data_IF_210730061695
#
_entry.id   IF_210730061695
#
_cell.length_a   1.000
_cell.length_b   1.000
_cell.length_c   1.000
_cell.angle_alpha   90.00
_cell.angle_beta   90.00
_cell.angle_gamma   90.00
#
_symmetry.space_group_name_H-M   'P 1'
#
loop_
_entity.id
_entity.type
_entity.pdbx_description
1 polymer ?
#
# COMPACT_ATOMS: atom_id res chain seq x y z
N UNK A 1 -11.66 -26.56 -4.47
CA UNK A 1 -11.54 -25.03 -5.72
C UNK A 1 -9.87 -24.65 -5.02
N UNK A 2 -9.08 -25.14 -5.18
CA UNK A 2 -7.58 -24.90 -5.05
C UNK A 2 -7.38 -23.96 -5.75
N UNK A 3 -7.13 -22.51 -6.13
CA UNK A 3 -7.11 -21.60 -7.51
C UNK A 3 -5.73 -21.43 -6.47
N UNK A 4 -4.54 -21.90 -6.55
CA UNK A 4 -3.55 -20.88 -6.11
C UNK A 4 -3.32 -19.36 -6.00
N UNK A 5 -3.70 -18.60 -4.80
CA UNK A 5 -3.46 -17.71 -4.77
C UNK A 5 -2.10 -17.39 -5.30
N UNK A 6 -1.65 -16.67 -5.92
CA UNK A 6 -0.42 -15.72 -6.40
C UNK A 6 -0.66 -13.83 -5.18
N UNK A 7 0.53 -14.30 -3.87
CA UNK A 7 0.48 -13.21 -3.29
C UNK A 7 1.92 -12.53 -3.54
N UNK A 8 1.50 -11.00 -3.64
CA UNK A 8 2.90 -10.16 -3.33
C UNK A 8 3.00 -9.52 -2.34
N UNK A 9 3.75 -9.65 -0.67
CA UNK A 9 4.15 -8.74 -0.04
C UNK A 9 5.34 -7.62 -0.05
N UNK A 10 4.97 -6.31 -0.01
CA UNK A 10 5.69 -5.54 0.26
C UNK A 10 5.99 -4.67 1.66
N UNK A 11 7.34 -4.82 2.07
CA UNK A 11 7.42 -4.32 3.99
C UNK A 11 9.00 -3.78 3.21
N UNK A 12 8.96 -1.90 4.18
CA UNK A 12 9.83 -1.59 3.72
C UNK A 12 10.79 -2.06 5.15
N UNK A 13 10.50 -2.13 6.98
CA UNK A 13 11.23 -2.41 7.76
C UNK A 13 12.16 -3.69 7.35
N UNK A 14 13.73 -3.57 7.26
CA UNK A 14 14.00 -4.95 7.29
C UNK A 14 14.19 -5.65 8.32
N UNK A 15 13.72 -5.58 9.60
CA UNK A 15 13.32 -6.19 10.63
C UNK A 15 12.25 -6.88 10.69
N UNK A 16 10.85 -5.95 10.54
CA UNK A 16 9.87 -6.47 10.05
C UNK A 16 9.56 -7.80 8.88
N UNK A 17 9.91 -7.14 7.83
CA UNK A 17 10.32 -8.19 6.51
C UNK A 17 10.78 -9.55 6.66
N UNK A 18 12.11 -9.42 7.34
CA UNK A 18 12.74 -11.35 8.15
C UNK A 18 11.54 -11.89 8.52
N UNK A 19 10.94 -11.21 9.40
CA UNK A 19 9.22 -11.93 10.31
C UNK A 19 8.54 -12.73 9.25
N UNK A 20 8.19 -11.47 8.58
CA UNK A 20 6.99 -11.15 7.40
C UNK A 20 7.61 -13.07 6.14
N UNK A 21 9.35 -13.00 6.05
CA UNK A 21 9.41 -13.57 5.27
C UNK A 21 9.31 -15.53 5.89
N UNK A 22 9.70 -15.64 7.12
CA UNK A 22 9.33 -16.43 8.09
C UNK A 22 7.77 -17.08 8.00
N UNK A 23 6.98 -16.27 8.31
CA UNK A 23 5.93 -17.01 7.84
C UNK A 23 4.77 -17.24 7.03
N UNK A 24 5.55 -16.15 5.83
CA UNK A 24 5.07 -16.36 4.00
C UNK A 24 6.31 -16.82 3.44
N UNK A 25 6.50 -18.01 3.20
CA UNK A 25 7.65 -18.51 2.95
C UNK A 25 7.76 -19.12 1.08
N UNK A 26 5.78 -19.53 0.97
CA UNK A 26 5.48 -19.79 -0.58
C UNK A 26 5.60 -18.23 -1.25
N UNK A 27 5.38 -17.16 -1.22
CA UNK A 27 5.06 -16.04 -1.50
C UNK A 27 6.16 -14.94 -2.45
N UNK A 28 5.78 -14.48 -3.10
CA UNK A 28 6.89 -12.96 -3.45
C UNK A 28 6.92 -11.61 -2.64
N UNK A 29 7.93 -11.79 -1.71
CA UNK A 29 7.84 -10.65 -0.72
C UNK A 29 9.30 -9.93 -1.43
N UNK A 30 8.88 -8.43 -1.19
CA UNK A 30 10.12 -7.42 -1.72
C UNK A 30 9.85 -6.36 -0.77
N UNK A 31 11.41 -6.17 0.11
CA UNK A 31 12.11 -5.07 1.05
C UNK A 31 11.97 -3.80 0.05
N UNK A 32 10.80 -3.41 0.29
CA UNK A 32 10.93 -1.78 0.10
C UNK A 32 9.83 -1.36 0.11
N UNK A 33 9.86 0.38 -0.07
CA UNK A 33 8.58 0.50 0.71
C UNK A 33 8.11 1.07 -0.62
N UNK A 34 6.17 1.34 -0.69
CA UNK A 34 5.29 1.09 -2.08
C UNK A 34 5.24 2.96 -1.74
N UNK A 35 5.61 3.46 -2.85
CA UNK A 35 5.03 4.88 -2.78
C UNK A 35 5.06 5.85 -4.41
N UNK A 36 5.27 6.62 -4.38
CA UNK A 36 4.96 7.53 -5.73
C UNK A 36 5.77 6.99 -7.13
N UNK A 37 7.15 6.82 -6.93
CA UNK A 37 8.23 6.08 -7.56
C UNK A 37 9.29 5.16 -7.17
N UNK A 38 9.83 4.64 -8.33
CA UNK A 38 10.56 3.25 -8.06
C UNK A 38 12.12 3.93 -7.54
N UNK A 39 13.10 2.94 -6.92
CA UNK A 39 14.56 3.34 -6.81
C UNK A 39 15.02 4.17 -6.24
N UNK A 40 14.65 4.63 -5.38
CA UNK A 40 15.07 6.20 -4.80
C UNK A 40 15.35 5.61 -3.57
N UNK A 41 15.61 6.37 -2.77
CA UNK A 41 16.01 6.31 -1.00
C UNK A 41 15.23 7.19 -0.62
N UNK A 42 14.38 6.85 0.65
CA UNK A 42 13.83 7.56 1.26
C UNK A 42 14.22 7.44 3.11
N UNK A 43 13.58 8.15 3.75
CA UNK A 43 13.83 7.70 5.01
C UNK A 43 12.15 7.18 5.54
N UNK A 44 12.36 6.56 6.37
CA UNK A 44 11.41 5.83 6.64
C UNK A 44 11.40 5.56 8.54
N UNK A 45 10.63 6.12 9.36
CA UNK A 45 10.31 6.79 10.51
C UNK A 45 9.85 5.31 11.70
N UNK A 46 11.25 4.78 12.02
CA UNK A 46 10.02 3.18 13.12
C UNK A 46 9.82 4.12 14.15
N UNK A 47 8.78 3.71 14.70
CA UNK A 47 7.83 3.68 15.66
C UNK A 47 8.53 2.76 16.92
N UNK A 48 8.49 2.92 18.13
CA UNK A 48 8.45 2.04 19.16
C UNK A 48 8.09 0.85 19.02
N UNK A 49 6.74 0.39 18.77
CA UNK A 49 5.84 -0.50 18.54
C UNK A 49 6.39 -1.26 17.40
N UNK A 50 6.89 -0.88 16.02
CA UNK A 50 7.19 -1.26 15.53
C UNK A 50 5.67 -1.16 13.96
N UNK A 51 4.67 -0.74 14.64
CA UNK A 51 3.28 -0.88 14.30
C UNK A 51 2.77 0.01 13.35
N UNK A 52 3.27 1.53 13.98
CA UNK A 52 2.83 2.71 13.04
C UNK A 52 4.03 3.41 12.65
N UNK A 53 5.16 2.25 11.65
CA UNK A 53 6.39 3.32 11.19
C UNK A 53 5.87 3.16 9.92
N UNK A 54 6.16 4.21 9.55
CA UNK A 54 6.19 5.23 8.31
C UNK A 54 6.83 6.04 7.43
N UNK A 55 6.68 6.29 5.67
CA UNK A 55 7.55 6.76 5.35
C UNK A 55 7.08 8.95 5.39
N UNK A 56 6.15 8.73 6.09
CA UNK A 56 5.42 10.13 6.85
C UNK A 56 6.37 10.74 8.42
N UNK A 57 6.47 11.47 8.63
CA UNK A 57 7.08 11.27 10.04
C UNK A 57 6.34 11.37 10.88
N UNK A 58 6.22 10.56 12.31
CA UNK A 58 5.76 10.31 12.88
C UNK A 58 6.09 10.88 14.49
N UNK A 59 5.02 11.41 15.56
CA UNK A 59 5.26 11.51 16.77
C UNK A 59 6.41 10.82 17.37
N UNK A 60 6.25 9.61 17.43
CA UNK A 60 7.36 8.90 18.45
C UNK A 60 8.36 7.99 17.39
N UNK A 61 9.41 8.95 16.79
CA UNK A 61 10.49 8.28 16.23
C UNK A 61 11.42 7.68 16.83
N UNK A 62 11.39 6.07 17.10
CA UNK A 62 12.59 5.29 17.69
C UNK A 62 13.69 5.40 16.83
N UNK A 63 13.73 5.69 15.79
CA UNK A 63 15.26 5.06 14.52
C UNK A 63 14.40 5.83 13.40
N UNK A 64 15.26 6.71 12.56
CA UNK A 64 15.35 6.76 11.14
C UNK A 64 15.90 5.74 9.84
N UNK A 65 15.63 5.62 9.25
CA UNK A 65 16.11 4.29 8.26
C UNK A 65 16.24 4.52 7.00
N UNK A 66 16.87 4.05 6.07
CA UNK A 66 16.40 4.36 4.58
C UNK A 66 16.06 3.19 4.14
N UNK A 67 14.94 3.80 3.25
CA UNK A 67 14.69 2.26 2.42
C UNK A 67 14.59 2.95 1.11
N UNK A 68 14.53 1.66 -0.11
CA UNK A 68 14.40 1.72 -1.27
C UNK A 68 12.67 1.68 -1.18
N UNK A 69 12.37 2.41 -2.44
CA UNK A 69 11.36 2.76 -2.90
C UNK A 69 10.73 2.19 -4.55
N UNK A 70 9.42 1.63 -4.21
CA UNK A 70 8.89 0.81 -5.21
C UNK A 70 7.49 1.40 -5.89
N UNK A 71 7.42 2.25 -7.07
CA UNK A 71 5.72 2.20 -7.03
C UNK A 71 5.08 0.87 -7.54
N UNK A 72 3.58 1.04 -7.58
CA UNK A 72 2.56 0.11 -8.08
C UNK A 72 2.93 -0.09 -9.43
N UNK A 73 2.62 1.14 -10.05
CA UNK A 73 2.46 0.52 -11.34
C UNK A 73 3.65 -0.31 -11.94
N UNK A 74 5.18 0.08 -11.46
CA UNK A 74 6.16 -0.68 -11.99
C UNK A 74 6.02 -2.12 -11.28
N UNK A 75 5.81 -2.25 -10.18
CA UNK A 75 5.39 -4.20 -9.62
C UNK A 75 4.32 -4.66 -10.51
N UNK A 76 3.59 -3.60 -10.88
CA UNK A 76 2.87 -4.63 -11.83
C UNK A 76 2.59 -5.13 -13.05
N UNK A 77 3.51 -4.00 -13.40
CA UNK A 77 4.62 -4.27 -14.80
C UNK A 77 5.01 -5.49 -15.24
N UNK A 78 5.92 -5.86 -13.87
CA UNK A 78 6.71 -6.43 -13.22
C UNK A 78 5.92 -7.95 -13.58
N UNK A 79 4.88 -8.06 -12.64
CA UNK A 79 4.14 -8.95 -12.34
C UNK A 79 3.46 -9.46 -13.48
N UNK A 80 3.44 -8.76 -14.35
CA UNK A 80 2.52 -8.96 -15.92
C UNK A 80 0.87 -9.95 -16.11
N UNK A 81 0.33 -9.50 -15.11
CA UNK A 81 -1.13 -10.31 -14.96
C UNK A 81 -1.90 -9.43 -14.43
N UNK A 82 -3.32 -9.94 -14.44
CA UNK A 82 -4.53 -8.80 -13.68
C UNK A 82 -4.29 -9.17 -12.14
N UNK A 83 -4.79 -8.03 -11.31
CA UNK A 83 -4.72 -7.89 -10.14
C UNK A 83 -5.82 -8.13 -9.28
N UNK A 84 -6.42 -8.86 -8.69
CA UNK A 84 -7.66 -8.55 -8.08
C UNK A 84 -7.94 -8.12 -6.93
N UNK A 85 -6.82 -8.02 -6.35
CA UNK A 85 -6.63 -7.10 -5.01
C UNK A 85 -5.38 -6.57 -4.44
N UNK A 86 -5.56 -5.23 -4.42
CA UNK A 86 -4.16 -4.43 -3.35
C UNK A 86 -4.71 -3.99 -2.26
N UNK A 87 -3.83 -4.72 -0.64
CA UNK A 87 -4.87 -3.83 0.22
C UNK A 87 -3.07 -2.78 0.43
N UNK A 88 -3.77 -1.89 0.73
CA UNK A 88 -2.83 -0.49 1.49
C UNK A 88 -2.89 -0.25 2.41
N UNK A 89 -2.00 -0.36 3.46
CA UNK A 89 -1.85 -0.41 4.87
C UNK A 89 -0.54 0.24 5.33
N UNK A 90 -0.35 1.77 4.82
CA UNK A 90 1.31 2.25 4.95
C UNK A 90 1.38 3.17 5.93
N UNK A 91 0.38 3.35 6.72
CA UNK A 91 0.84 4.04 8.34
C UNK A 91 0.67 5.80 8.18
N UNK A 92 -0.39 5.96 6.73
CA UNK A 92 -0.24 7.75 6.65
C UNK A 92 -0.14 7.94 5.28
N UNK A 93 0.91 7.05 4.75
CA UNK A 93 1.59 6.92 3.19
C UNK A 93 0.48 6.86 2.13
N UNK A 94 -0.45 6.60 2.48
CA UNK A 94 -1.57 5.78 1.19
C UNK A 94 -1.45 6.54 0.00
N UNK A 95 -1.46 8.13 0.20
CA UNK A 95 -2.03 9.16 -1.27
C UNK A 95 -0.71 8.64 -1.69
N UNK A 96 0.64 8.72 -1.13
CA UNK A 96 1.65 8.21 -2.05
C UNK A 96 1.84 7.52 -2.71
N UNK A 97 1.43 6.37 -2.11
CA UNK A 97 1.39 4.80 -2.73
C UNK A 97 0.20 4.80 -3.63
N UNK A 98 -0.94 5.15 -3.31
CA UNK A 98 -1.91 5.71 -4.40
C UNK A 98 -1.37 6.00 -5.75
N UNK A 99 -0.70 7.42 -5.49
CA UNK A 99 -0.03 8.32 -6.26
C UNK A 99 1.15 7.28 -7.28
N UNK A 100 1.99 5.95 -6.96
CA UNK A 100 2.27 5.44 -7.50
C UNK A 100 1.70 4.26 -8.51
N UNK A 101 0.56 4.07 -8.40
CA UNK A 101 -0.44 3.49 -9.34
C UNK A 101 -1.27 4.66 -10.43
N UNK A 102 -0.86 4.38 -11.80
CA UNK A 102 -1.63 5.46 -12.68
C UNK A 102 -1.58 5.01 -13.75
N UNK A 103 -0.44 4.49 -14.68
CA UNK A 103 -0.61 3.90 -16.03
C UNK A 103 -1.31 2.30 -15.89
N UNK A 104 -0.94 1.54 -14.95
CA UNK A 104 -1.36 0.05 -14.66
C UNK A 104 -2.86 0.03 -13.84
N UNK A 105 -3.71 1.07 -13.46
CA UNK A 105 -4.98 1.32 -13.13
C UNK A 105 -6.26 -0.24 -13.27
N UNK A 106 -6.05 -0.08 -14.99
CA UNK A 106 -6.91 -0.96 -15.71
C UNK A 106 -6.59 -2.30 -15.35
N UNK A 107 -5.37 -2.99 -14.75
CA UNK A 107 -5.17 -3.95 -14.58
C UNK A 107 -5.50 -4.71 -12.86
N UNK A 108 -5.96 -3.88 -12.14
CA UNK A 108 -6.34 -3.88 -11.18
C UNK A 108 -8.08 -3.88 -10.76
N UNK A 109 -8.70 -4.82 -9.66
CA UNK A 109 -9.73 -4.98 -10.06
C UNK A 109 -10.46 -4.64 -8.74
N UNK A 110 -10.09 -4.32 -7.26
CA UNK A 110 -10.57 -4.51 -6.48
C UNK A 110 -9.05 -3.08 -5.71
N UNK A 111 -9.56 -2.38 -5.12
CA UNK A 111 -8.06 -1.79 -4.29
C UNK A 111 -8.56 -1.73 -2.34
N UNK A 112 -8.55 -2.06 -1.36
CA UNK A 112 -8.42 -1.79 -0.09
C UNK A 112 -7.58 -1.38 0.26
N UNK A 113 -8.05 0.38 1.17
CA UNK A 113 -7.43 1.10 1.21
C UNK A 113 -7.24 1.71 2.91
N UNK A 114 -6.79 1.47 4.20
CA UNK A 114 -6.65 1.73 5.00
C UNK A 114 -6.80 3.24 5.03
N UNK A 115 -7.51 4.09 5.76
CA UNK A 115 -7.19 5.85 6.00
C UNK A 115 -7.64 6.21 7.26
N UNK A 116 -6.88 5.19 8.28
CA UNK A 116 -6.93 5.66 9.78
C UNK A 116 -6.08 6.99 9.60
N UNK A 117 -6.21 7.61 11.09
CA UNK A 117 -5.61 8.60 11.61
C UNK A 117 -4.38 8.76 12.25
N UNK A 118 -3.83 8.31 10.72
CA UNK A 118 -1.79 7.75 11.31
C UNK A 118 -0.71 8.96 10.63
N UNK A 119 -1.29 9.63 9.65
CA UNK A 119 -0.54 10.38 8.63
C UNK A 119 -0.35 11.65 9.69
N UNK A 120 1.11 11.46 9.55
CA UNK A 120 2.19 12.29 10.57
C UNK A 120 1.93 12.66 11.68
N UNK A 121 2.78 14.08 12.18
CA UNK A 121 2.48 14.27 13.62
C UNK A 121 1.05 14.78 14.43
N UNK A 122 0.61 15.40 12.93
CA UNK A 122 -1.33 15.65 13.57
C UNK A 122 -2.44 15.16 13.76
N UNK A 123 -1.64 13.26 12.92
CA UNK A 123 -2.40 12.08 12.76
C UNK A 123 -4.01 12.74 12.29
N UNK A 124 -3.99 12.79 10.86
CA UNK A 124 -4.62 13.20 9.79
C UNK A 124 -5.22 12.14 9.22
N UNK A 125 -6.55 11.71 8.78
CA UNK A 125 -6.74 10.97 7.77
C UNK A 125 -6.72 11.33 6.41
N UNK A 126 -6.08 10.02 5.73
CA UNK A 126 -6.06 9.78 4.28
C UNK A 126 -6.93 9.52 3.61
N UNK A 127 -8.19 9.98 4.07
CA UNK A 127 -9.76 9.10 3.40
C UNK A 127 -9.99 10.09 2.29
N UNK A 128 -9.71 11.15 2.40
CA UNK A 128 -10.37 12.57 1.48
C UNK A 128 -9.67 12.57 0.33
N UNK A 129 -7.68 12.35 0.58
CA UNK A 129 -7.16 12.39 -0.89
C UNK A 129 -7.51 11.20 -2.01
N UNK A 130 -6.80 9.98 -0.85
CA UNK A 130 -7.20 8.55 -1.25
C UNK A 130 -8.68 8.52 -2.23
N UNK A 131 -9.49 8.77 -1.87
CA UNK A 131 -11.43 8.50 -1.63
C UNK A 131 -11.28 9.40 -3.43
N UNK A 132 -10.60 10.63 -3.48
CA UNK A 132 -10.97 11.63 -4.87
C UNK A 132 -10.07 10.92 -5.63
N UNK A 133 -8.71 10.61 -5.21
CA UNK A 133 -7.85 10.04 -6.51
C UNK A 133 -8.38 9.12 -7.15
N UNK A 134 -9.00 7.80 -6.50
CA UNK A 134 -9.85 6.33 -6.43
C UNK A 134 -11.30 7.32 -7.45
N UNK A 135 -12.00 8.01 -7.17
CA UNK A 135 -13.07 8.26 -7.84
C UNK A 135 -12.70 9.25 -9.04
N UNK A 136 -11.73 9.93 -9.09
CA UNK A 136 -11.11 10.67 -10.59
C UNK A 136 -10.74 9.27 -11.53
N UNK A 137 -9.88 8.27 -11.14
CA UNK A 137 -9.76 7.20 -11.69
C UNK A 137 -10.70 6.02 -12.09
N UNK A 138 -11.79 6.52 -12.22
CA UNK A 138 -13.19 5.51 -12.01
C UNK A 138 -12.97 4.29 -11.44
N UNK A 139 -12.81 4.39 -10.39
CA UNK A 139 -13.24 3.35 -9.09
C UNK A 139 -14.25 3.96 -8.19
N UNK A 140 -14.85 2.72 -8.00
CA UNK A 140 -16.29 2.99 -7.19
C UNK A 140 -16.19 2.99 -5.79
N UNK A 141 -16.48 3.72 -4.52
CA UNK A 141 -17.02 2.97 -3.03
C UNK A 141 -17.92 2.12 -2.79
N UNK A 142 -17.59 1.05 -3.08
CA UNK A 142 -18.07 -0.41 -2.71
C UNK A 142 -18.75 -0.86 -1.25
N UNK A 143 -17.90 -0.44 0.05
CA UNK A 143 -17.88 -0.97 1.08
C UNK A 143 -16.61 -0.19 2.14
N UNK A 144 -17.87 0.13 3.40
CA UNK A 144 -16.64 0.87 4.31
C UNK A 144 -16.44 0.28 5.46
N UNK A 145 -15.67 0.40 6.55
CA UNK A 145 -16.15 0.15 7.78
C UNK A 145 -15.83 1.20 8.48
N UNK A 146 -16.80 1.51 9.08
CA UNK A 146 -16.52 2.78 10.16
C UNK A 146 -15.65 2.76 11.72
N UNK A 147 -15.31 1.17 12.01
CA UNK A 147 -14.57 1.04 12.93
C UNK A 147 -12.65 0.64 12.30
N UNK A 148 -12.44 0.47 11.53
CA UNK A 148 -11.13 0.84 11.39
C UNK A 148 -10.60 1.28 9.91
N UNK A 149 -11.53 2.50 9.52
CA UNK A 149 -11.59 3.26 8.27
C UNK A 149 -10.84 2.58 7.08
N UNK A 150 -11.17 1.55 6.82
CA UNK A 150 -10.75 0.59 6.06
C UNK A 150 -12.15 0.60 4.75
N UNK A 151 -11.43 0.85 3.85
CA UNK A 151 -12.61 1.01 2.48
C UNK A 151 -12.05 0.39 1.23
N UNK A 152 -13.13 -0.07 0.35
CA UNK A 152 -13.32 -0.94 -0.70
C UNK A 152 -13.81 -0.73 -1.53
N UNK A 153 -12.34 0.20 -2.73
CA UNK A 153 -12.86 0.34 -4.36
C UNK A 153 -13.03 -0.60 -4.90
N UNK A 154 -14.10 -0.40 -6.44
CA UNK A 154 -13.96 -1.32 -7.23
C UNK A 154 -13.37 -0.44 -8.71
N UNK A 155 -12.80 -1.38 -9.27
CA UNK A 155 -12.25 -0.38 -10.75
C UNK A 155 -13.51 -0.67 -11.64
N UNK A 156 -14.45 0.36 -12.14
CA UNK A 156 -15.66 0.14 -12.79
C UNK A 156 -15.05 0.30 -14.93
N UNK A 157 -13.95 0.29 -14.92
CA UNK A 157 -13.02 -0.20 -16.14
C UNK A 157 -12.68 -1.64 -16.31
N UNK A 158 -12.35 -2.66 -14.97
CA UNK A 158 -11.80 -3.61 -14.84
C UNK A 158 -12.63 -4.93 -15.81
N UNK A 159 -12.09 -5.08 -16.98
CA UNK A 159 -13.03 -6.19 -17.70
C UNK A 159 -12.19 -7.73 -17.31
N UNK A 160 -12.45 -8.19 -17.24
CA UNK A 160 -12.27 -9.70 -17.03
C UNK A 160 -12.69 -10.32 -18.60
N UNK A 161 -11.63 -10.54 -19.19
CA UNK A 161 -11.65 -11.38 -20.49
C UNK A 161 -11.51 -12.68 -20.03
#
# INVERSE_FOLDING_TARGET
>A
FDKKINYYGIEPSPEVFVVLKKNISDHILINKAAYTFSDKELEFYLDDEDANSSLILIQNVKKIIKVQTISLDDLIKKINSKIKLIKIDTEGAEPETLYGLNTQLNQVQYISIDCGYERGIQKESTFVDCKKYLLDKNFELIKFSTDRFVHLFKNKNFFIK
#
